data_IF_477946845860
#
_entry.id   IF_477946845860
#
_cell.length_a   1.000
_cell.length_b   1.000
_cell.length_c   1.000
_cell.angle_alpha   90.00
_cell.angle_beta   90.00
_cell.angle_gamma   90.00
#
_symmetry.space_group_name_H-M   'P 1'
#
loop_
_entity.id
_entity.type
_entity.pdbx_description
1 polymer ?
#
# COMPACT_ATOMS: atom_id res chain seq x y z
N UNK A 1 -2.43 -18.89 -20.95
CA UNK A 1 -3.43 -17.65 -21.47
C UNK A 1 -4.19 -17.65 -19.88
N UNK A 2 -4.68 -18.65 -19.36
CA UNK A 2 -4.91 -18.67 -18.39
C UNK A 2 -4.31 -18.26 -16.74
N UNK A 3 -3.08 -18.47 -17.12
CA UNK A 3 -1.96 -17.98 -15.80
C UNK A 3 -2.39 -16.81 -15.99
N UNK A 4 -2.31 -15.48 -16.59
CA UNK A 4 -2.11 -14.56 -16.71
C UNK A 4 -3.04 -13.96 -16.20
N UNK A 5 -4.50 -14.18 -16.27
CA UNK A 5 -5.64 -14.08 -15.70
C UNK A 5 -5.96 -14.35 -13.97
N UNK A 6 -5.20 -15.02 -13.80
CA UNK A 6 -5.06 -15.66 -12.32
C UNK A 6 -3.68 -14.84 -11.52
N UNK A 7 -2.81 -14.02 -12.28
CA UNK A 7 -1.99 -12.75 -11.99
C UNK A 7 -2.63 -11.84 -11.42
N UNK A 8 -3.13 -11.15 -12.83
CA UNK A 8 -4.43 -9.74 -12.67
C UNK A 8 -5.33 -9.99 -11.55
N UNK A 9 -5.70 -11.70 -10.97
CA UNK A 9 -6.83 -11.10 -9.97
C UNK A 9 -5.95 -10.78 -8.84
N UNK A 10 -4.89 -11.64 -8.71
CA UNK A 10 -3.64 -11.64 -7.50
C UNK A 10 -3.62 -10.04 -7.07
N UNK A 11 -3.20 -9.45 -8.35
CA UNK A 11 -2.34 -7.87 -8.34
C UNK A 11 -3.73 -7.07 -7.94
N UNK A 12 -5.38 -6.99 -8.27
CA UNK A 12 -6.12 -6.19 -8.12
C UNK A 12 -5.99 -6.53 -6.72
N UNK A 13 -6.58 -7.92 -5.97
CA UNK A 13 -6.94 -8.34 -4.66
C UNK A 13 -5.73 -7.56 -3.43
N UNK A 14 -4.36 -7.34 -4.20
CA UNK A 14 -3.33 -6.27 -3.71
C UNK A 14 -3.55 -5.11 -3.34
N UNK A 15 -3.77 -4.57 -4.74
CA UNK A 15 -4.18 -3.45 -4.71
C UNK A 15 -5.31 -3.13 -4.10
N UNK A 16 -6.54 -3.57 -3.85
CA UNK A 16 -7.68 -3.60 -2.62
C UNK A 16 -7.37 -3.22 -0.95
N UNK A 17 -6.14 -4.40 -0.64
CA UNK A 17 -5.58 -4.40 0.24
C UNK A 17 -4.89 -3.55 0.72
N UNK A 18 -3.79 -2.49 -0.22
CA UNK A 18 -3.20 -1.61 0.05
C UNK A 18 -4.14 0.01 0.28
N UNK A 19 -5.08 -0.31 -0.60
CA UNK A 19 -6.27 1.04 -0.48
C UNK A 19 -6.50 0.62 0.97
N UNK A 20 -7.27 -0.39 1.59
CA UNK A 20 -8.25 -0.80 2.67
C UNK A 20 -6.98 0.34 3.81
N UNK A 21 -5.48 -0.87 3.93
CA UNK A 21 -4.41 -0.32 4.75
C UNK A 21 -4.06 1.04 4.83
N UNK A 22 -3.64 1.49 3.64
CA UNK A 22 -4.04 2.95 3.43
C UNK A 22 -4.20 4.20 4.33
N UNK A 23 -6.16 3.75 3.72
CA UNK A 23 -7.33 3.88 4.45
C UNK A 23 -7.11 3.95 6.31
N UNK A 24 -6.47 2.28 7.05
CA UNK A 24 -6.40 2.42 7.99
C UNK A 24 -5.37 3.49 8.45
N UNK A 25 -4.29 3.64 7.81
CA UNK A 25 -3.68 4.63 8.30
C UNK A 25 -3.65 5.99 8.72
N UNK A 26 -4.31 6.29 7.51
CA UNK A 26 -4.94 7.59 7.37
C UNK A 26 -5.61 7.56 8.49
N UNK A 27 -6.36 7.16 8.83
CA UNK A 27 -7.90 7.42 9.76
C UNK A 27 -6.92 7.05 11.04
N UNK A 28 -5.96 6.10 11.30
CA UNK A 28 -5.26 5.95 12.93
C UNK A 28 -4.34 7.49 12.74
N UNK A 29 -4.04 8.46 11.58
CA UNK A 29 -3.39 9.45 11.77
C UNK A 29 -4.03 10.68 12.03
N UNK A 30 -5.14 11.05 11.61
CA UNK A 30 -6.54 11.85 11.61
C UNK A 30 -7.59 11.38 13.21
N UNK A 31 -6.99 10.61 13.67
CA UNK A 31 -8.27 10.19 14.84
C UNK A 31 -7.54 11.18 15.85
N UNK A 32 -8.29 11.89 16.28
CA UNK A 32 -9.04 13.48 16.92
C UNK A 32 -8.73 12.86 18.65
N UNK A 33 -8.02 11.45 18.65
CA UNK A 33 -8.18 11.08 20.37
C UNK A 33 -6.99 11.01 20.91
N UNK A 34 -6.06 11.58 20.14
CA UNK A 34 -4.29 12.10 20.21
C UNK A 34 -4.29 13.58 20.83
N UNK A 35 -4.64 13.55 22.30
CA UNK A 35 -4.22 14.38 22.85
C UNK A 35 -2.66 14.93 23.30
N UNK A 36 -1.67 13.66 22.41
CA UNK A 36 -0.43 14.18 22.54
C UNK A 36 0.27 14.29 21.46
N UNK A 37 0.73 15.36 21.06
CA UNK A 37 1.94 16.07 19.87
C UNK A 37 1.68 14.44 19.24
N UNK A 38 2.04 14.51 17.94
CA UNK A 38 2.74 13.36 17.01
C UNK A 38 4.07 13.43 17.78
N UNK A 39 4.56 12.22 17.99
CA UNK A 39 6.09 12.41 18.34
C UNK A 39 6.66 11.99 16.89
N UNK A 40 8.21 12.32 16.50
CA UNK A 40 8.85 12.17 15.51
C UNK A 40 8.90 11.05 14.99
N UNK A 41 8.89 10.28 16.00
CA UNK A 41 9.54 8.67 15.59
C UNK A 41 8.05 8.06 14.98
N UNK A 42 7.11 8.80 15.32
CA UNK A 42 5.72 7.91 14.99
C UNK A 42 5.24 8.84 13.56
N UNK A 43 6.07 9.66 13.43
CA UNK A 43 5.62 10.68 11.78
C UNK A 43 6.47 9.82 10.73
N UNK A 44 7.89 9.52 11.51
CA UNK A 44 8.65 8.85 10.09
C UNK A 44 8.17 7.33 9.94
N UNK A 45 7.88 6.59 11.30
CA UNK A 45 7.01 5.37 10.66
C UNK A 45 6.00 5.59 9.96
N UNK A 46 5.07 6.07 10.36
CA UNK A 46 4.18 6.28 9.03
C UNK A 46 4.60 6.67 7.64
N UNK A 47 5.28 7.74 7.68
CA UNK A 47 5.94 8.12 6.52
C UNK A 47 6.79 7.01 5.37
N UNK A 48 7.64 5.75 6.27
CA UNK A 48 7.96 4.79 5.75
C UNK A 48 7.10 3.57 5.24
N UNK A 49 5.54 3.90 5.70
CA UNK A 49 4.99 2.68 5.73
C UNK A 49 4.27 3.39 4.44
N UNK A 50 4.03 4.44 4.14
CA UNK A 50 3.32 5.15 3.31
C UNK A 50 4.39 5.23 1.85
N UNK A 51 5.63 5.02 1.56
CA UNK A 51 6.53 5.43 1.12
C UNK A 51 6.75 3.70 0.34
N UNK A 52 7.14 2.54 1.18
CA UNK A 52 7.13 1.21 1.03
C UNK A 52 5.52 1.40 0.38
N UNK A 53 4.69 1.23 0.37
CA UNK A 53 2.80 0.98 -0.18
C UNK A 53 3.25 1.47 -1.82
N UNK A 54 3.69 2.81 -1.94
CA UNK A 54 3.83 3.19 -2.67
C UNK A 54 4.91 2.54 -3.89
N UNK A 55 5.95 1.99 -3.49
CA UNK A 55 7.39 1.53 -4.10
C UNK A 55 6.51 -0.18 -4.43
N UNK A 56 5.62 -0.46 -3.54
CA UNK A 56 4.60 -2.39 -3.92
C UNK A 56 4.40 -1.89 -5.11
N UNK A 57 3.25 -0.39 -5.36
CA UNK A 57 2.73 -0.71 -5.85
C UNK A 57 2.83 -0.01 -7.67
N UNK A 58 3.99 0.98 -7.38
CA UNK A 58 4.98 0.72 -8.63
C UNK A 58 6.08 -0.36 -9.15
N UNK A 59 6.38 -1.22 -8.35
CA UNK A 59 6.65 -2.54 -8.73
C UNK A 59 5.76 -3.13 -9.17
N UNK A 60 4.66 -3.54 -8.68
CA UNK A 60 3.57 -4.71 -9.06
C UNK A 60 2.84 -4.25 -10.74
N UNK A 61 2.91 -2.47 -10.73
CA UNK A 61 2.24 -1.96 -12.07
C UNK A 61 3.37 -2.02 -13.36
N UNK A 62 4.79 -2.06 -12.81
CA UNK A 62 6.28 -2.42 -13.68
C UNK A 62 5.72 -3.91 -14.32
N UNK A 63 5.50 -4.74 -13.31
CA UNK A 63 5.80 -6.00 -13.60
C UNK A 63 3.98 -6.88 -14.62
N UNK A 64 2.93 -6.23 -14.44
CA UNK A 64 1.89 -6.12 -15.59
C UNK A 64 1.95 -5.41 -16.33
N UNK A 65 3.05 -3.83 -16.61
CA UNK A 65 2.82 -4.00 -18.02
C UNK A 65 4.18 -4.42 -19.08
N UNK A 66 5.14 -4.91 -18.21
CA UNK A 66 6.26 -5.97 -19.00
C UNK A 66 6.14 -7.37 -18.94
N UNK A 67 4.50 -7.61 -18.37
CA UNK A 67 3.83 -9.18 -19.26
C UNK A 67 4.23 -10.26 -18.01
N UNK A 68 5.01 -9.86 -17.14
CA UNK A 68 6.08 -10.78 -16.33
C UNK A 68 5.66 -10.73 -15.06
N UNK A 69 4.47 -10.98 -14.58
CA UNK A 69 4.28 -11.54 -13.14
C UNK A 69 4.62 -13.16 -13.30
N UNK A 70 5.26 -13.20 -12.04
CA UNK A 70 6.48 -14.77 -12.08
C UNK A 70 5.24 -15.80 -12.15
#
# INVERSE_FOLDING_TARGET
MRSQQFSEGVFVFLLIGIVVFSGIVIALLFSSNRSKKIRMGERLMFAAIILGVVVAVVFGALQMLGGYLF
#
